data_IF_400560351510
#
_entry.id   IF_400560351510
#
_cell.length_a   1.000
_cell.length_b   1.000
_cell.length_c   1.000
_cell.angle_alpha   90.00
_cell.angle_beta   90.00
_cell.angle_gamma   90.00
#
_symmetry.space_group_name_H-M   'P 1'
#
loop_
_entity.id
_entity.type
_entity.pdbx_description
1 polymer ?
#
# COMPACT_ATOMS: atom_id res chain seq x y z
N UNK A 1 -14.90 8.82 19.45
CA UNK A 1 -13.72 7.58 19.07
C UNK A 1 -12.19 8.14 18.41
N UNK A 2 -11.31 7.44 18.64
CA UNK A 2 -9.77 8.16 17.79
C UNK A 2 -10.02 7.49 16.40
N UNK A 3 -10.44 7.00 16.24
CA UNK A 3 -10.56 6.79 14.24
C UNK A 3 -11.96 7.04 13.57
N UNK A 4 -11.84 7.00 12.72
CA UNK A 4 -13.35 7.26 11.96
C UNK A 4 -14.03 5.78 11.59
N UNK A 5 -15.06 5.75 11.19
CA UNK A 5 -16.00 4.51 10.95
C UNK A 5 -15.00 4.22 9.63
N UNK A 6 -14.52 4.53 8.69
CA UNK A 6 -13.88 4.66 7.56
C UNK A 6 -13.10 3.55 7.75
N UNK A 7 -11.73 4.09 8.88
CA UNK A 7 -10.65 3.05 9.11
C UNK A 7 -11.10 2.27 9.81
N UNK A 8 -11.82 2.17 10.52
CA UNK A 8 -12.25 0.88 11.62
C UNK A 8 -13.08 0.02 10.35
N UNK A 9 -13.70 0.20 9.68
CA UNK A 9 -14.23 -0.31 8.44
C UNK A 9 -13.07 -1.08 7.95
N UNK A 10 -11.98 -0.55 6.93
CA UNK A 10 -11.27 -0.99 6.43
C UNK A 10 -10.17 -2.01 7.96
N UNK A 11 -10.24 -1.71 8.86
CA UNK A 11 -9.52 -2.70 9.89
C UNK A 11 -10.09 -3.42 10.23
N UNK A 12 -11.21 -3.74 10.20
CA UNK A 12 -12.20 -4.69 10.50
C UNK A 12 -12.68 -5.90 9.33
N UNK A 13 -12.44 -4.82 7.91
CA UNK A 13 -13.07 -5.83 7.25
C UNK A 13 -11.95 -5.28 6.01
N UNK A 14 -11.13 -6.13 5.59
CA UNK A 14 -9.61 -5.43 5.20
C UNK A 14 -9.87 -5.93 3.52
N UNK A 15 -9.51 -5.18 2.86
CA UNK A 15 -9.79 -5.98 1.33
C UNK A 15 -8.32 -6.29 1.01
N UNK A 16 -8.21 -7.01 -0.51
CA UNK A 16 -6.71 -7.49 -0.72
C UNK A 16 -5.68 -8.04 0.68
N UNK A 17 -6.29 -8.70 1.48
CA UNK A 17 -5.22 -9.59 2.38
C UNK A 17 -4.80 -10.81 1.19
N UNK A 18 -3.05 -10.89 1.91
CA UNK A 18 -2.56 -12.08 1.19
C UNK A 18 -1.71 -12.26 0.79
N UNK A 19 -1.04 -13.28 -0.29
CA UNK A 19 0.44 -13.19 -0.94
C UNK A 19 -0.78 -13.54 -2.66
N UNK A 20 0.63 -13.05 -3.17
CA UNK A 20 0.15 -13.49 -4.78
C UNK A 20 1.55 -14.65 -4.83
N UNK A 21 0.83 -15.73 -5.40
CA UNK A 21 2.09 -16.65 -5.20
C UNK A 21 3.45 -16.71 -6.58
N UNK A 22 2.76 -16.15 -7.64
CA UNK A 22 3.95 -15.01 -8.89
C UNK A 22 3.43 -13.73 -9.00
N UNK A 23 3.94 -12.91 -8.23
CA UNK A 23 4.14 -11.50 -8.07
C UNK A 23 5.11 -11.03 -9.08
N UNK A 24 4.95 -10.00 -9.37
CA UNK A 24 5.66 -8.94 -10.60
C UNK A 24 6.91 -8.34 -9.41
N UNK A 25 6.07 -8.07 -8.60
CA UNK A 25 7.26 -7.63 -7.30
C UNK A 25 7.06 -8.01 -6.15
N UNK A 26 7.17 -8.04 -4.78
CA UNK A 26 7.04 -7.81 -3.46
C UNK A 26 8.05 -7.13 -3.15
N UNK A 27 7.84 -6.24 -2.10
CA UNK A 27 8.23 -5.24 -1.48
C UNK A 27 8.29 -5.26 0.36
N UNK A 28 8.96 -5.12 1.31
CA UNK A 28 8.37 -4.99 2.78
C UNK A 28 9.05 -3.76 3.27
N UNK A 29 8.16 -2.61 3.90
CA UNK A 29 8.50 -1.37 4.80
C UNK A 29 8.13 -1.75 6.07
N UNK A 30 9.41 -1.38 6.87
CA UNK A 30 9.35 -1.07 8.40
C UNK A 30 8.85 0.21 8.98
N UNK A 31 8.22 0.57 9.98
CA UNK A 31 8.41 1.70 10.72
C UNK A 31 9.22 1.66 11.63
N UNK A 32 10.51 2.11 11.67
CA UNK A 32 10.83 1.38 12.47
C UNK A 32 10.85 2.42 14.38
N UNK A 33 9.70 3.12 14.06
CA UNK A 33 9.69 3.69 15.52
C UNK A 33 8.48 2.85 16.22
N UNK A 34 7.84 2.54 15.62
CA UNK A 34 6.59 1.94 15.73
C UNK A 34 6.49 0.30 15.79
N UNK A 35 7.59 -0.25 14.96
CA UNK A 35 7.85 -2.00 14.64
C UNK A 35 6.50 -2.36 13.60
N UNK A 36 5.95 -1.26 12.89
CA UNK A 36 5.21 -1.92 12.07
C UNK A 36 5.63 -2.59 10.81
N UNK A 37 4.98 -3.24 10.27
CA UNK A 37 5.68 -4.13 9.01
C UNK A 37 4.53 -3.95 8.12
N UNK A 38 4.45 -3.44 7.00
CA UNK A 38 3.83 -4.06 5.60
C UNK A 38 4.08 -4.66 4.76
N UNK A 39 3.99 -5.81 4.34
CA UNK A 39 4.52 -6.28 2.68
C UNK A 39 3.30 -5.88 1.58
N UNK A 40 4.29 -5.83 0.42
CA UNK A 40 2.89 -5.42 -1.11
C UNK A 40 3.61 -6.84 -1.49
N UNK A 41 1.93 -7.09 -2.57
CA UNK A 41 2.71 -8.11 -3.27
C UNK A 41 2.06 -7.49 -4.64
N UNK A 42 2.06 -7.40 -5.80
CA UNK A 42 1.67 -6.74 -7.48
C UNK A 42 1.80 -7.37 -7.88
N UNK A 43 1.00 -7.49 -9.16
CA UNK A 43 1.06 -8.18 -10.83
C UNK A 43 0.75 -7.08 -11.45
N UNK A 44 1.60 -6.68 -12.22
CA UNK A 44 1.35 -5.93 -13.49
C UNK A 44 0.84 -6.34 -14.93
N UNK A 45 0.06 -6.06 -15.60
CA UNK A 45 -0.45 -6.54 -16.76
C UNK A 45 -0.35 -5.05 -17.80
N UNK A 46 -0.08 -4.79 -18.63
CA UNK A 46 0.07 -3.88 -19.77
C UNK A 46 0.41 -2.43 -19.23
N UNK A 47 0.98 -2.47 -18.10
CA UNK A 47 1.29 -1.73 -17.39
C UNK A 47 0.61 -0.81 -16.31
N UNK A 48 -0.52 -1.32 -16.31
CA UNK A 48 -1.10 -1.13 -15.16
C UNK A 48 -0.89 -2.28 -13.87
N UNK A 49 -1.53 -2.04 -12.73
CA UNK A 49 -1.51 -2.90 -11.41
C UNK A 49 -2.82 -3.96 -11.69
N UNK A 50 -2.51 -4.88 -12.02
CA UNK A 50 -4.05 -6.19 -12.25
C UNK A 50 -4.21 -6.54 -10.88
N UNK A 51 -3.29 -6.59 -9.82
CA UNK A 51 -3.51 -6.88 -8.83
C UNK A 51 -2.39 -6.93 -7.37
N UNK A 52 -2.93 -6.31 -6.46
CA UNK A 52 -2.17 -5.93 -5.50
C UNK A 52 -3.12 -6.36 -3.98
N UNK A 53 -1.58 -7.11 -3.17
CA UNK A 53 -2.39 -7.62 -1.76
C UNK A 53 -1.09 -6.87 -1.08
N UNK A 54 -1.54 -7.52 0.23
CA UNK A 54 -0.99 -6.62 1.71
C UNK A 54 -0.96 -7.96 2.29
N UNK A 55 -0.49 -8.09 3.58
CA UNK A 55 0.09 -8.10 4.73
C UNK A 55 0.54 -6.69 5.66
N UNK A 56 0.10 -6.98 6.97
CA UNK A 56 0.32 -6.16 7.67
C UNK A 56 0.49 -6.86 9.13
N UNK A 57 1.49 -6.37 10.10
CA UNK A 57 1.82 -6.31 11.22
C UNK A 57 2.00 -5.26 11.94
N UNK A 58 0.84 -4.51 12.13
CA UNK A 58 0.96 -2.96 12.86
C UNK A 58 -0.21 -2.62 13.87
N UNK A 59 -0.39 -1.47 13.68
CA UNK A 59 -1.40 -0.81 14.43
C UNK A 59 -2.47 -0.78 13.67
N UNK A 60 -3.83 0.19 14.12
CA UNK A 60 -5.22 -0.43 13.66
C UNK A 60 -4.86 0.51 12.32
N UNK A 61 -4.67 2.03 12.42
CA UNK A 61 -4.26 2.70 11.17
C UNK A 61 -3.03 2.24 10.11
N UNK A 62 -2.52 1.50 10.22
CA UNK A 62 -1.27 1.08 9.02
C UNK A 62 -1.97 -0.42 8.47
N UNK A 63 -2.99 -1.03 9.47
CA UNK A 63 -3.45 -1.87 8.90
C UNK A 63 -4.09 -1.66 8.05
N UNK A 64 -5.26 0.02 8.47
CA UNK A 64 -6.72 0.53 7.33
C UNK A 64 -5.57 1.04 5.98
N UNK A 65 -4.33 1.61 6.50
CA UNK A 65 -3.64 2.13 5.16
C UNK A 65 -3.43 1.02 4.12
N UNK A 66 -2.94 -0.08 4.53
CA UNK A 66 -2.79 -0.74 3.55
C UNK A 66 -4.01 -1.66 3.26
N UNK A 67 -5.53 -1.67 3.41
CA UNK A 67 -6.32 -2.14 3.20
C UNK A 67 -6.63 -0.96 1.94
N UNK A 68 -6.63 0.30 2.33
CA UNK A 68 -7.45 1.43 1.25
C UNK A 68 -6.61 1.61 0.10
N UNK A 69 -4.71 1.10 0.16
CA UNK A 69 -4.03 1.30 -0.99
C UNK A 69 -4.07 0.31 -1.97
N UNK A 70 -4.31 -0.87 -1.52
CA UNK A 70 -4.68 -2.02 -2.30
C UNK A 70 -5.75 -1.29 -3.02
N UNK A 71 -6.87 -1.32 -3.06
CA UNK A 71 -7.81 -0.86 -3.65
C UNK A 71 -7.74 0.38 -4.10
N UNK A 72 -6.74 1.34 -4.05
CA UNK A 72 -6.63 2.71 -4.48
C UNK A 72 -5.63 2.57 -5.84
N UNK A 73 -5.07 1.57 -5.43
CA UNK A 73 -4.05 1.39 -6.79
C UNK A 73 -4.16 -0.01 -7.75
N UNK A 74 -5.49 -0.18 -7.68
CA UNK A 74 -6.04 -1.41 -8.50
C UNK A 74 -6.09 -0.64 -10.15
N UNK A 75 -5.81 -1.28 -11.03
CA UNK A 75 -5.95 -0.37 -12.49
C UNK A 75 -5.15 0.70 -12.70
N UNK A 76 -4.01 1.49 -11.77
CA UNK A 76 -3.25 2.32 -11.87
C UNK A 76 -2.20 2.39 -12.66
N UNK A 77 -1.28 3.13 -13.01
CA UNK A 77 -0.25 2.80 -13.89
C UNK A 77 0.94 2.98 -12.50
N UNK A 78 2.05 2.55 -13.14
CA UNK A 78 3.37 2.73 -11.98
C UNK A 78 3.31 4.04 -11.97
N UNK A 79 3.07 5.20 -12.35
CA UNK A 79 3.42 6.37 -12.54
C UNK A 79 1.93 7.40 -11.19
N UNK A 80 1.05 6.88 -11.47
CA UNK A 80 -0.32 6.99 -10.55
C UNK A 80 -0.38 6.22 -9.81
N UNK A 81 0.49 5.57 -9.13
CA UNK A 81 0.86 4.45 -7.71
C UNK A 81 1.89 5.25 -7.08
N UNK A 82 2.72 5.17 -7.40
CA UNK A 82 4.15 6.21 -7.37
C UNK A 82 3.27 7.81 -6.62
N UNK A 83 2.13 8.28 -7.30
CA UNK A 83 1.54 9.55 -7.17
C UNK A 83 0.99 9.65 -5.76
N UNK A 84 0.16 8.33 -5.29
CA UNK A 84 -0.41 8.63 -3.94
C UNK A 84 -0.08 9.16 -2.64
N UNK A 85 -0.31 10.09 -2.18
CA UNK A 85 0.09 10.79 -1.21
C UNK A 85 -0.47 10.28 0.19
N UNK A 86 0.37 10.68 1.27
CA UNK A 86 -0.17 10.63 2.47
C UNK A 86 -1.36 11.17 3.08
N UNK A 87 -1.59 12.46 2.26
CA UNK A 87 -2.67 13.51 2.10
C UNK A 87 -4.11 12.44 1.79
N UNK A 88 -3.79 12.24 0.66
CA UNK A 88 -4.76 11.40 0.31
C UNK A 88 -5.27 10.13 1.10
N UNK A 89 -4.51 9.57 1.89
CA UNK A 89 -5.11 8.42 2.58
C UNK A 89 -5.79 8.75 3.66
N UNK A 90 -4.95 10.04 4.39
CA UNK A 90 -6.22 10.98 5.29
C UNK A 90 -6.96 11.34 5.27
N UNK A 91 -7.35 12.17 3.84
CA UNK A 91 -8.50 12.55 3.40
C UNK A 91 -9.61 11.66 3.29
N UNK A 92 -9.26 10.21 2.77
CA UNK A 92 -10.12 8.94 2.72
C UNK A 92 -10.71 8.83 3.75
N UNK A 93 -10.09 8.90 4.73
CA UNK A 93 -10.36 8.62 6.17
C UNK A 93 -10.97 9.62 7.18
N UNK A 94 -11.35 10.46 6.41
CA UNK A 94 -11.56 11.65 7.11
C UNK A 94 -10.86 12.38 8.14
N UNK A 95 -9.35 12.10 8.38
CA UNK A 95 -8.20 12.87 9.43
C UNK A 95 -7.73 11.27 9.65
N UNK A 96 -6.59 11.64 10.51
CA UNK A 96 -5.98 10.62 11.53
C UNK A 96 -5.36 11.62 12.84
N UNK A 97 -5.89 10.80 13.69
CA UNK A 97 -4.94 11.64 15.15
C UNK A 97 -3.43 11.90 14.44
N UNK A 98 -3.22 12.82 14.75
CA UNK A 98 -1.32 12.69 14.98
C UNK A 98 -0.54 11.85 15.20
N UNK A 99 -0.77 11.69 15.95
CA UNK A 99 -0.01 10.14 16.51
C UNK A 99 0.25 8.83 15.58
N UNK A 100 -1.17 8.77 14.17
CA UNK A 100 -1.14 8.05 13.41
C UNK A 100 -0.73 8.32 12.01
N UNK A 101 0.18 9.25 12.04
CA UNK A 101 0.89 9.94 10.12
C UNK A 101 1.35 9.22 9.84
N UNK A 102 2.45 8.47 10.59
CA UNK A 102 3.21 7.35 10.23
C UNK A 102 2.72 6.50 9.78
N UNK A 103 1.68 5.94 10.15
CA UNK A 103 0.82 4.85 9.36
C UNK A 103 0.23 5.23 7.48
N UNK A 104 0.24 6.46 7.11
CA UNK A 104 -0.04 7.04 6.09
C UNK A 104 1.41 7.24 5.52
N UNK A 105 2.22 7.41 6.32
CA UNK A 105 4.07 7.17 5.22
C UNK A 105 4.54 6.22 4.65
N UNK A 106 3.76 5.06 6.02
CA UNK A 106 4.16 3.88 5.48
C UNK A 106 3.76 3.56 4.48
N UNK A 107 2.60 3.52 4.28
CA UNK A 107 1.75 3.33 3.08
C UNK A 107 2.25 3.84 1.87
N UNK A 108 2.46 4.99 2.16
CA UNK A 108 3.23 5.74 0.67
C UNK A 108 4.39 5.60 0.50
N UNK A 109 5.70 5.13 1.72
CA UNK A 109 7.03 4.32 0.86
C UNK A 109 6.88 3.34 0.55
N UNK A 110 6.10 2.60 1.27
CA UNK A 110 5.91 0.92 0.80
C UNK A 110 5.24 1.00 -1.03
N UNK A 111 4.33 2.03 -1.49
CA UNK A 111 3.99 1.95 -2.91
C UNK A 111 5.05 2.35 -3.78
N UNK A 112 5.87 3.88 -3.13
CA UNK A 112 6.72 4.33 -3.91
C UNK A 112 8.03 3.18 -4.20
N UNK A 113 8.47 2.53 -2.98
CA UNK A 113 8.87 1.62 -3.05
C UNK A 113 8.66 0.32 -4.44
N UNK A 114 7.37 0.06 -4.20
CA UNK A 114 6.83 -1.46 -5.01
C UNK A 114 6.90 -0.36 -6.58
N UNK A 115 6.23 0.84 -6.72
CA UNK A 115 6.42 1.10 -8.14
C UNK A 115 7.74 0.91 -8.86
N UNK A 116 8.73 1.49 -8.06
CA UNK A 116 10.34 1.33 -8.48
C UNK A 116 10.86 0.09 -8.43
N UNK A 117 10.41 -1.22 -7.79
CA UNK A 117 10.66 -2.68 -8.09
C UNK A 117 9.98 -2.70 -9.65
N UNK A 118 8.77 -2.65 -9.42
CA UNK A 118 7.85 -2.58 -11.09
C UNK A 118 8.79 -2.41 -11.67
N UNK A 119 9.14 -1.28 -11.66
CA UNK A 119 9.93 -0.29 -12.99
C UNK A 119 10.81 -1.14 -13.34
N UNK A 120 11.93 -1.65 -12.56
CA UNK A 120 13.10 -2.40 -12.57
C UNK A 120 12.75 -3.30 -13.57
N UNK A 121 11.74 -4.38 -12.62
CA UNK A 121 11.65 -5.27 -13.35
C UNK A 121 10.66 -5.54 -14.94
N UNK A 122 10.16 -4.38 -15.25
CA UNK A 122 9.93 -4.28 -16.75
C UNK A 122 11.05 -4.49 -17.29
N UNK A 123 11.85 -3.28 -16.73
CA UNK A 123 13.37 -2.99 -17.84
C UNK A 123 14.15 -4.42 -18.10
N UNK A 124 14.31 -4.84 -17.39
CA UNK A 124 15.01 -6.34 -17.21
C UNK A 124 14.26 -7.43 -18.25
N UNK A 125 12.26 -7.01 -18.57
CA UNK A 125 11.87 -8.03 -19.25
C UNK A 125 12.39 -7.54 -20.43
N UNK A 126 12.57 -6.28 -20.29
CA UNK A 126 12.51 -5.68 -21.98
C UNK A 126 14.35 -5.70 -22.44
N UNK A 127 14.88 -6.05 -21.58
CA UNK A 127 16.35 -5.83 -21.45
C UNK A 127 16.80 -6.70 -23.00
N UNK A 128 17.84 -6.60 -23.47
CA UNK A 128 18.59 -6.72 -24.83
C UNK A 128 18.63 -8.38 -24.73
#
# INVERSE_FOLDING_TARGET
MIYSEKVLEHFHHPRNVGEIERPSAVVEMTNPVCGDVLKLWAVVEDGRIAELKFKCEGCIPAVAAGSWVTEAAHGKSLDELMAITARQIEAAFGGLPPASHHASELAVAALKRLGQALRHSQRDDVGP
#
